data_IF_722860400837
#
_entry.id   IF_722860400837
#
_cell.length_a   1.000
_cell.length_b   1.000
_cell.length_c   1.000
_cell.angle_alpha   90.00
_cell.angle_beta   90.00
_cell.angle_gamma   90.00
#
_symmetry.space_group_name_H-M   'P 1'
#
loop_
_entity.id
_entity.type
_entity.pdbx_description
1 polymer ?
#
# COMPACT_ATOMS: atom_id res chain seq x y z
N UNK A 1 -18.15 -4.49 -20.94
CA UNK A 1 -17.08 -4.63 -19.71
C UNK A 1 -16.99 -3.73 -18.99
N UNK A 2 -17.44 -3.21 -17.50
CA UNK A 2 -16.79 -2.61 -16.78
C UNK A 2 -15.59 -2.39 -16.42
N UNK A 3 -15.27 -0.69 -16.63
CA UNK A 3 -13.65 -0.62 -15.90
C UNK A 3 -13.37 -1.34 -14.36
N UNK A 4 -12.12 -2.11 -14.64
CA UNK A 4 -11.21 -2.30 -13.34
C UNK A 4 -10.09 -1.46 -12.65
N UNK A 5 -10.45 -0.89 -11.65
CA UNK A 5 -9.18 0.19 -10.97
C UNK A 5 -8.45 -1.05 -10.18
N UNK A 6 -6.90 -0.18 -9.88
CA UNK A 6 -6.25 -1.22 -8.96
C UNK A 6 -5.83 0.49 -8.05
N UNK A 7 -4.77 -0.16 -7.33
CA UNK A 7 -4.28 1.11 -6.40
C UNK A 7 -3.00 0.04 -6.25
N UNK A 8 -1.89 1.42 -5.91
CA UNK A 8 -0.52 1.03 -5.27
C UNK A 8 -0.41 1.42 -3.75
N UNK A 9 -0.34 0.16 -3.03
CA UNK A 9 -0.09 0.40 -1.64
C UNK A 9 0.83 1.33 -1.26
N UNK A 10 0.79 1.89 0.10
CA UNK A 10 1.91 2.50 1.05
C UNK A 10 2.86 1.36 1.92
N UNK A 11 4.18 1.83 0.87
CA UNK A 11 5.06 0.15 1.40
C UNK A 11 6.58 0.72 2.17
N UNK A 12 6.76 2.31 2.39
CA UNK A 12 8.10 3.16 2.53
C UNK A 12 8.75 3.46 1.13
N UNK A 13 8.44 3.05 0.01
CA UNK A 13 8.35 4.13 -0.78
C UNK A 13 8.19 5.38 -1.20
N UNK A 14 8.93 6.30 -1.71
CA UNK A 14 8.93 8.02 -1.26
C UNK A 14 8.87 8.03 0.05
N UNK A 15 9.12 7.32 1.23
CA UNK A 15 8.73 7.86 2.24
C UNK A 15 7.06 8.56 2.80
N UNK A 16 6.45 6.92 2.19
CA UNK A 16 4.80 7.26 2.55
C UNK A 16 4.54 6.62 4.25
N UNK A 17 5.32 5.74 4.88
CA UNK A 17 5.36 5.39 6.09
C UNK A 17 5.74 6.06 7.38
N UNK A 18 6.87 7.22 6.78
CA UNK A 18 8.15 7.68 8.00
C UNK A 18 7.76 8.09 9.21
N UNK A 19 6.39 8.82 9.14
CA UNK A 19 5.90 8.84 10.42
C UNK A 19 5.03 7.69 11.55
N UNK A 20 5.40 6.26 11.15
CA UNK A 20 5.15 5.39 11.83
C UNK A 20 6.55 4.82 12.20
N UNK A 21 7.03 4.58 13.53
CA UNK A 21 8.35 4.38 13.97
C UNK A 21 8.08 2.64 14.38
N UNK A 22 6.83 2.15 14.39
CA UNK A 22 6.89 0.57 14.81
C UNK A 22 6.05 -0.33 13.37
N UNK A 23 7.51 -0.77 13.40
CA UNK A 23 7.36 -1.48 11.60
C UNK A 23 6.23 -2.47 12.00
N UNK A 24 5.21 -2.79 12.82
CA UNK A 24 4.54 -3.78 12.87
C UNK A 24 2.91 -3.05 12.43
N UNK A 25 2.94 -2.11 12.96
CA UNK A 25 1.58 -1.03 12.83
C UNK A 25 2.23 -0.42 11.66
N UNK A 26 3.50 -0.45 10.49
CA UNK A 26 3.63 0.23 9.09
C UNK A 26 3.09 -1.09 8.25
N UNK A 27 3.36 -1.94 8.17
CA UNK A 27 2.51 -2.80 7.85
C UNK A 27 1.45 -3.37 7.95
N UNK A 28 0.78 -3.20 9.22
CA UNK A 28 -1.07 -2.89 9.75
C UNK A 28 -1.53 -1.88 9.04
N UNK A 29 -0.53 -0.90 8.65
CA UNK A 29 -1.39 0.18 7.83
C UNK A 29 -1.54 0.27 6.59
N UNK A 30 -0.06 -0.47 5.57
CA UNK A 30 -0.38 -1.44 4.08
C UNK A 30 -1.44 -2.49 3.99
N UNK A 31 -1.41 -3.04 4.96
CA UNK A 31 -2.67 -4.01 4.98
C UNK A 31 -3.93 -3.58 5.21
N UNK A 32 -3.87 -2.77 6.31
CA UNK A 32 -5.74 -1.64 6.21
C UNK A 32 -5.85 -0.95 4.94
N UNK A 33 -4.97 -0.47 4.26
CA UNK A 33 -5.15 0.05 2.78
C UNK A 33 -5.97 -0.95 2.23
N UNK A 34 -5.09 -1.92 2.24
CA UNK A 34 -5.42 -3.15 1.23
C UNK A 34 -7.06 -3.45 1.37
N UNK A 35 -7.32 -4.22 2.59
CA UNK A 35 -8.73 -4.50 3.11
C UNK A 35 -9.79 -3.62 2.70
N UNK A 36 -9.34 -2.19 2.72
CA UNK A 36 -10.31 -0.97 2.40
C UNK A 36 -10.40 -0.97 0.90
N UNK A 37 -9.77 -1.01 0.01
CA UNK A 37 -9.63 -1.33 -1.10
C UNK A 37 -10.32 -2.47 -2.05
N UNK A 38 -10.07 -3.64 -1.22
CA UNK A 38 -11.09 -4.64 -1.40
C UNK A 38 -12.37 -4.67 -1.19
N UNK A 39 -13.25 -4.26 -0.01
CA UNK A 39 -14.36 -3.67 0.75
C UNK A 39 -14.50 -2.79 -0.36
N UNK A 40 -14.09 -1.50 -1.25
CA UNK A 40 -14.34 -0.69 -1.78
C UNK A 40 -14.46 -1.00 -3.27
N UNK A 41 -14.29 -2.23 -3.44
CA UNK A 41 -14.84 -3.07 -5.11
C UNK A 41 -13.33 -2.89 -5.95
N UNK A 42 -11.88 -2.40 -5.99
CA UNK A 42 -10.79 -2.32 -6.29
C UNK A 42 -10.44 -4.10 -6.52
N UNK A 43 -9.94 -3.78 -7.65
CA UNK A 43 -9.72 -5.26 -8.58
C UNK A 43 -8.50 -5.46 -8.33
N UNK A 44 -7.33 -5.10 -7.83
CA UNK A 44 -6.13 -4.96 -7.40
C UNK A 44 -5.68 -4.52 -6.54
N UNK A 45 -4.27 -5.13 -5.91
CA UNK A 45 -3.14 -3.82 -5.10
C UNK A 45 -2.17 -4.46 -5.60
N UNK A 46 -0.73 -3.64 -5.68
CA UNK A 46 -0.15 -3.04 -6.12
C UNK A 46 1.33 -3.12 -5.32
N UNK A 47 2.33 -3.40 -5.54
CA UNK A 47 3.37 -2.88 -4.11
C UNK A 47 4.48 -3.08 -5.63
N UNK A 48 5.94 -2.15 -4.89
CA UNK A 48 7.10 -2.46 -6.04
C UNK A 48 8.24 -2.96 -4.93
N UNK A 49 9.10 -3.46 -5.25
CA UNK A 49 10.25 -4.23 -4.32
C UNK A 49 11.66 -3.11 -4.98
N UNK A 50 11.68 -2.89 -3.65
CA UNK A 50 12.58 -2.30 -3.50
C UNK A 50 13.36 -1.93 -2.44
N UNK A 51 15.07 -1.66 -2.15
CA UNK A 51 15.76 -1.92 -0.72
C UNK A 51 16.39 -0.62 -0.23
N UNK A 52 15.67 0.24 -0.70
CA UNK A 52 15.58 2.08 -0.42
C UNK A 52 14.25 2.55 -0.36
N UNK A 53 14.13 3.18 0.60
CA UNK A 53 13.12 4.09 0.16
C UNK A 53 12.83 5.30 -0.31
N UNK A 54 13.92 5.54 -1.03
CA UNK A 54 13.95 7.05 -1.90
C UNK A 54 15.03 6.31 -2.87
N UNK A 55 14.36 6.67 -4.61
CA UNK A 55 15.40 6.34 -5.63
C UNK A 55 16.61 6.58 -5.73
#
# INVERSE_FOLDING_TARGET
MSLKYGISLPQGWTMDLVGINDPVQAYETMTRVAQTADECGYESVWLVDHFHTVP
#
